data_IF_965282903840
#
_entry.id   IF_965282903840
#
_cell.length_a   1.000
_cell.length_b   1.000
_cell.length_c   1.000
_cell.angle_alpha   90.00
_cell.angle_beta   90.00
_cell.angle_gamma   90.00
#
_symmetry.space_group_name_H-M   'P 1'
#
loop_
_entity.id
_entity.type
_entity.pdbx_description
1 polymer ?
#
# COMPACT_ATOMS: atom_id res chain seq x y z
N UNK A 1 -26.96 17.08 52.62
CA UNK A 1 -25.94 17.75 51.74
C UNK A 1 -25.49 17.10 50.57
N UNK A 2 -25.85 17.30 49.91
CA UNK A 2 -26.34 16.62 48.12
C UNK A 2 -24.48 16.95 48.12
N UNK A 3 -24.08 16.00 47.21
CA UNK A 3 -23.06 16.15 45.98
C UNK A 3 -23.84 14.64 44.74
N UNK A 4 -25.01 15.56 44.03
CA UNK A 4 -25.11 14.82 42.89
C UNK A 4 -23.70 15.08 41.96
N UNK A 5 -23.13 14.04 41.54
CA UNK A 5 -21.79 13.77 40.63
C UNK A 5 -22.90 13.46 39.44
N UNK A 6 -23.04 14.67 38.63
CA UNK A 6 -23.22 14.58 37.11
C UNK A 6 -23.28 13.64 36.36
N UNK A 7 -24.10 12.37 36.30
CA UNK A 7 -24.19 11.42 35.46
C UNK A 7 -23.88 12.03 33.85
N UNK A 8 -22.61 12.55 33.81
CA UNK A 8 -22.69 13.05 32.19
C UNK A 8 -21.97 11.87 31.83
N UNK A 9 -23.01 10.81 31.14
CA UNK A 9 -22.12 9.92 29.94
C UNK A 9 -21.50 10.48 29.36
N UNK A 10 -20.00 10.23 29.00
CA UNK A 10 -19.27 10.60 27.52
C UNK A 10 -19.93 11.15 26.46
N UNK A 11 -20.06 12.28 25.74
CA UNK A 11 -20.52 12.87 25.09
C UNK A 11 -20.40 11.14 23.84
N UNK A 12 -20.80 11.01 22.88
CA UNK A 12 -20.91 10.11 22.05
C UNK A 12 -19.85 10.30 20.89
N UNK A 13 -18.17 9.65 21.71
CA UNK A 13 -16.78 9.64 20.52
C UNK A 13 -17.78 9.52 18.81
N UNK A 14 -17.62 10.60 18.32
CA UNK A 14 -17.93 10.03 16.48
C UNK A 14 -17.35 8.73 16.31
N UNK A 15 -17.65 7.71 15.91
CA UNK A 15 -17.33 6.44 15.50
C UNK A 15 -16.54 6.55 14.58
N UNK A 16 -15.87 7.63 14.06
CA UNK A 16 -14.93 7.54 13.24
C UNK A 16 -14.54 9.41 13.29
N UNK A 17 -13.50 9.25 14.28
CA UNK A 17 -12.79 10.86 14.28
C UNK A 17 -12.01 11.22 13.27
N UNK A 18 -11.62 12.25 13.45
CA UNK A 18 -10.29 12.39 12.77
C UNK A 18 -9.21 12.31 13.06
N UNK A 19 -8.03 12.51 11.99
CA UNK A 19 -6.82 11.90 12.29
C UNK A 19 -6.28 12.89 13.47
N UNK A 20 -5.11 12.84 14.34
CA UNK A 20 -4.31 13.87 15.15
C UNK A 20 -3.82 14.47 14.35
N UNK A 21 -3.83 16.20 14.31
CA UNK A 21 -3.00 17.16 13.32
C UNK A 21 -1.06 16.49 13.27
N UNK A 22 -1.09 15.77 14.18
CA UNK A 22 0.31 15.42 13.93
C UNK A 22 0.75 14.29 12.84
N UNK A 23 -0.26 13.43 12.66
CA UNK A 23 -0.18 12.60 12.15
C UNK A 23 -0.47 12.76 10.58
N UNK A 24 -1.76 14.01 10.18
CA UNK A 24 -1.46 14.39 9.20
C UNK A 24 -0.61 15.45 8.52
N UNK A 25 -0.13 16.04 9.23
CA UNK A 25 1.35 17.04 8.79
C UNK A 25 2.58 15.78 8.24
N UNK A 26 2.66 14.61 9.04
CA UNK A 26 3.77 13.84 8.88
C UNK A 26 3.12 13.08 7.67
N UNK A 27 1.70 12.87 7.44
CA UNK A 27 1.01 12.10 6.05
C UNK A 27 1.54 13.28 4.68
N UNK A 28 1.30 14.14 4.98
CA UNK A 28 1.71 15.49 4.05
C UNK A 28 3.15 15.32 3.85
N UNK A 29 4.09 15.22 4.56
CA UNK A 29 5.04 15.30 4.40
C UNK A 29 5.46 13.73 3.46
N UNK A 30 5.24 12.74 3.82
CA UNK A 30 4.95 11.54 3.25
C UNK A 30 4.87 11.70 1.38
N UNK A 31 3.59 12.42 1.33
CA UNK A 31 2.89 12.81 -0.12
C UNK A 31 4.03 13.47 -1.13
N UNK A 32 5.07 14.33 -0.40
CA UNK A 32 5.86 14.90 -0.86
C UNK A 32 6.93 13.70 -1.34
N UNK A 33 7.70 13.14 -0.67
CA UNK A 33 8.85 11.60 -1.21
C UNK A 33 7.73 10.77 -2.20
N UNK A 34 6.02 10.77 -1.91
CA UNK A 34 5.26 9.95 -2.77
C UNK A 34 5.47 11.04 -4.40
N UNK A 35 6.06 12.24 -4.63
CA UNK A 35 5.72 13.04 -5.75
C UNK A 35 7.06 12.49 -6.34
N UNK A 36 7.89 12.57 -5.55
CA UNK A 36 9.27 11.79 -6.00
C UNK A 36 9.53 10.29 -6.43
N UNK A 37 9.26 10.09 -5.81
CA UNK A 37 8.26 8.36 -6.51
C UNK A 37 7.93 7.95 -7.56
N UNK A 38 6.24 9.35 -7.40
CA UNK A 38 5.92 8.69 -8.82
C UNK A 38 6.43 9.57 -9.71
N UNK A 39 7.53 10.89 -9.71
CA UNK A 39 8.65 10.90 -10.62
C UNK A 39 9.13 9.65 -11.63
N UNK A 40 9.26 8.64 -10.58
CA UNK A 40 9.59 7.39 -11.85
C UNK A 40 8.95 6.47 -12.61
N UNK A 41 7.74 6.97 -12.58
CA UNK A 41 6.37 6.85 -13.62
C UNK A 41 6.41 7.91 -14.41
N UNK A 42 6.25 9.10 -14.18
CA UNK A 42 6.25 10.29 -15.64
C UNK A 42 7.12 10.68 -15.94
N UNK A 43 8.66 10.86 -15.35
CA UNK A 43 9.91 11.00 -15.47
C UNK A 43 10.82 10.89 -15.65
N UNK A 44 10.84 9.15 -15.50
CA UNK A 44 11.97 8.19 -15.18
C UNK A 44 13.78 8.73 -15.66
N UNK A 45 13.45 9.78 -16.93
CA UNK A 45 14.85 10.04 -16.90
C UNK A 45 15.44 11.17 -15.99
N UNK A 46 14.55 11.85 -15.43
CA UNK A 46 15.43 13.07 -14.10
C UNK A 46 15.27 12.41 -12.52
N UNK A 47 14.13 11.30 -12.54
CA UNK A 47 14.54 10.63 -11.54
C UNK A 47 15.44 9.67 -10.99
N UNK A 48 15.37 8.81 -12.16
CA UNK A 48 16.51 7.65 -12.18
C UNK A 48 17.99 8.16 -11.49
N UNK A 49 18.63 8.95 -12.34
CA UNK A 49 19.91 9.33 -11.58
C UNK A 49 20.22 9.64 -10.39
N UNK A 50 18.88 10.47 -9.76
CA UNK A 50 18.45 10.93 -8.44
C UNK A 50 18.19 9.98 -7.04
N UNK A 51 17.98 8.80 -7.83
CA UNK A 51 17.68 7.67 -7.10
C UNK A 51 18.53 7.24 -5.61
N UNK A 52 18.39 6.12 -4.82
CA UNK A 52 19.36 6.29 -4.05
C UNK A 52 20.29 4.85 -4.52
N UNK A 53 19.73 3.84 -5.44
CA UNK A 53 20.17 3.03 -6.15
C UNK A 53 20.18 3.39 -7.83
N UNK A 54 20.89 2.02 -7.82
CA UNK A 54 20.44 2.04 -9.56
C UNK A 54 18.90 1.19 -10.05
N UNK A 55 18.36 1.96 -11.06
CA UNK A 55 16.99 1.31 -11.41
C UNK A 55 16.82 0.75 -12.69
N UNK A 56 16.53 -0.12 -13.21
CA UNK A 56 16.13 -0.29 -14.63
C UNK A 56 14.55 0.47 -15.28
N UNK A 57 14.82 0.50 -16.27
CA UNK A 57 13.45 1.22 -17.47
C UNK A 57 12.09 0.57 -16.57
N UNK A 58 12.40 -1.03 -16.18
CA UNK A 58 10.78 -1.58 -16.17
C UNK A 58 10.72 -1.62 -14.83
N UNK A 59 11.96 -1.19 -14.16
CA UNK A 59 11.83 -1.30 -12.45
C UNK A 59 11.36 -0.12 -11.99
N UNK A 60 11.84 1.04 -12.52
CA UNK A 60 11.46 2.61 -12.43
C UNK A 60 10.38 3.07 -12.57
N UNK A 61 9.66 2.34 -13.90
CA UNK A 61 7.95 2.34 -14.38
C UNK A 61 7.47 1.63 -13.17
N UNK A 62 7.65 0.32 -12.85
CA UNK A 62 7.02 -0.42 -11.92
C UNK A 62 6.66 0.34 -10.13
N UNK A 63 7.76 0.88 -9.34
CA UNK A 63 8.22 1.47 -8.29
C UNK A 63 7.41 2.69 -8.57
N UNK A 64 7.50 3.48 -9.48
CA UNK A 64 6.40 4.64 -9.99
C UNK A 64 4.90 4.66 -9.95
N UNK A 65 4.86 3.48 -10.61
CA UNK A 65 3.35 2.90 -10.81
C UNK A 65 2.74 3.24 -9.42
N UNK A 66 3.53 2.09 -8.01
CA UNK A 66 3.08 1.90 -6.95
C UNK A 66 3.25 3.05 -6.14
N UNK A 67 4.62 3.90 -5.97
CA UNK A 67 4.42 5.59 -5.36
C UNK A 67 2.74 6.29 -5.93
N UNK A 68 2.42 5.99 -7.30
CA UNK A 68 1.32 6.63 -7.66
C UNK A 68 0.27 6.60 -7.15
N UNK A 69 0.22 5.11 -6.81
CA UNK A 69 -1.23 4.84 -6.18
C UNK A 69 -0.78 4.70 -4.65
N UNK A 70 -0.39 4.57 -4.07
CA UNK A 70 -0.21 5.23 -2.75
C UNK A 70 -0.86 6.50 -2.49
N UNK A 71 0.26 7.71 -3.60
CA UNK A 71 0.22 9.14 -3.22
C UNK A 71 -1.44 9.29 -3.27
N UNK A 72 -2.15 8.55 -4.20
CA UNK A 72 -3.68 8.91 -4.63
C UNK A 72 -4.31 8.55 -3.09
N UNK A 73 -3.69 7.56 -2.90
CA UNK A 73 -4.44 7.12 -1.44
C UNK A 73 -4.23 7.82 -0.66
N UNK A 74 -3.35 7.67 -0.07
CA UNK A 74 -2.58 8.93 0.99
C UNK A 74 -3.48 10.46 1.04
N UNK A 75 -3.55 10.68 -0.61
CA UNK A 75 -4.85 12.28 -1.07
C UNK A 75 -5.93 12.00 -0.20
N UNK A 76 -6.30 11.09 -0.81
CA UNK A 76 -7.54 10.99 -0.29
C UNK A 76 -7.80 10.66 1.28
N UNK A 77 -7.11 9.87 1.40
CA UNK A 77 -7.08 10.27 3.32
C UNK A 77 -6.69 11.06 4.13
N UNK A 78 -5.95 12.14 3.60
CA UNK A 78 -5.98 13.89 3.95
C UNK A 78 -7.10 14.43 3.96
N UNK A 79 -8.09 14.18 2.38
CA UNK A 79 -8.78 15.02 2.14
C UNK A 79 -10.14 14.30 3.05
N UNK A 80 -10.80 13.10 3.17
CA UNK A 80 -11.62 12.68 4.09
C UNK A 80 -11.74 12.56 5.75
N UNK A 81 -9.94 12.84 5.99
CA UNK A 81 -9.31 13.35 7.14
C UNK A 81 -10.42 12.17 8.52
N UNK A 82 -10.68 11.25 8.00
CA UNK A 82 -10.98 10.35 9.13
C UNK A 82 -10.37 8.86 9.56
N UNK A 83 -10.26 8.60 10.81
CA UNK A 83 -9.12 7.70 11.56
C UNK A 83 -9.54 5.92 11.06
N UNK A 84 -10.63 5.51 10.52
CA UNK A 84 -10.71 4.15 10.13
C UNK A 84 -10.16 4.01 8.25
N UNK A 85 -10.35 4.88 7.87
CA UNK A 85 -9.29 4.36 6.80
C UNK A 85 -7.92 4.63 6.54
N UNK A 86 -7.48 5.78 7.70
CA UNK A 86 -6.03 5.81 7.58
C UNK A 86 -5.18 4.81 8.72
N UNK A 87 -6.14 4.12 9.56
CA UNK A 87 -5.73 3.40 10.51
C UNK A 87 -5.39 1.89 9.56
N UNK A 88 -5.90 1.66 8.76
CA UNK A 88 -5.74 0.55 7.50
C UNK A 88 -4.38 1.16 6.68
N UNK A 89 -4.73 2.41 6.05
CA UNK A 89 -2.80 2.78 5.58
C UNK A 89 -1.98 2.80 6.33
N UNK A 90 -2.29 3.39 7.69
CA UNK A 90 -0.74 2.91 8.95
C UNK A 90 -0.83 1.52 8.66
N UNK A 91 -0.89 0.66 8.94
CA UNK A 91 -0.56 -0.48 9.38
C UNK A 91 -0.10 -1.46 7.85
N UNK A 92 -0.82 -1.20 6.75
CA UNK A 92 -0.25 -1.01 5.20
C UNK A 92 1.46 -0.62 5.49
N UNK A 93 1.39 0.98 5.10
CA UNK A 93 2.60 1.75 5.47
C UNK A 93 3.78 1.51 6.69
N UNK A 94 3.17 0.64 7.72
CA UNK A 94 3.63 0.29 8.50
C UNK A 94 4.84 -1.43 7.93
N UNK A 95 3.62 -1.82 7.73
CA UNK A 95 3.91 -3.60 6.94
C UNK A 95 5.17 -2.77 6.08
N UNK A 96 4.99 -2.05 5.11
CA UNK A 96 5.96 -1.78 3.72
C UNK A 96 6.95 -1.05 4.14
N UNK A 97 7.04 -0.12 5.32
CA UNK A 97 8.25 0.26 5.36
C UNK A 97 9.25 -0.35 6.42
N UNK A 98 8.99 -1.14 7.34
CA UNK A 98 9.75 -2.24 7.94
C UNK A 98 10.51 -2.82 7.30
N UNK A 99 9.25 -3.58 6.13
CA UNK A 99 10.07 -4.27 5.19
C UNK A 99 11.58 -3.71 4.41
N UNK A 100 11.13 -2.96 3.72
CA UNK A 100 11.76 -1.76 2.99
C UNK A 100 13.32 -1.35 3.85
N UNK A 101 12.87 -1.06 4.94
CA UNK A 101 13.33 -0.51 5.89
C UNK A 101 14.90 -1.78 6.15
N UNK A 102 14.24 -3.06 6.40
CA UNK A 102 15.20 -4.09 6.64
C UNK A 102 16.22 -5.01 5.58
N UNK A 103 15.12 -4.95 4.44
CA UNK A 103 16.17 -4.92 3.27
C UNK A 103 16.88 -3.86 2.78
N UNK A 104 16.61 -2.80 2.37
CA UNK A 104 17.92 -1.62 2.54
C UNK A 104 18.92 -1.98 3.25
N UNK A 105 18.74 -2.50 5.04
CA UNK A 105 20.20 -2.62 5.60
C UNK A 105 20.38 -3.66 5.55
N UNK A 106 20.03 -5.07 5.23
CA UNK A 106 20.59 -5.83 4.25
C UNK A 106 21.69 -5.93 2.84
N UNK A 107 20.81 -4.90 2.72
CA UNK A 107 21.66 -4.47 1.17
C UNK A 107 22.13 -3.21 0.95
N UNK A 108 23.11 -2.99 2.07
CA UNK A 108 24.07 -1.77 1.90
C UNK A 108 24.65 -1.35 0.82
N UNK A 109 25.11 -2.37 0.40
CA UNK A 109 26.30 -1.98 -0.90
C UNK A 109 25.60 -1.65 -1.88
N UNK A 110 24.05 -1.70 -2.22
CA UNK A 110 23.40 -0.85 -3.26
C UNK A 110 23.52 0.82 -3.37
N UNK A 111 23.88 1.17 -1.93
CA UNK A 111 23.65 2.18 -1.74
C UNK A 111 25.11 3.29 -1.96
N UNK A 112 25.08 4.24 -2.84
CA UNK A 112 25.95 4.96 -2.76
C UNK A 112 26.09 5.69 -1.67
N UNK A 113 26.68 5.74 -0.32
CA UNK A 113 26.79 7.20 0.63
C UNK A 113 28.02 8.64 0.76
N UNK A 114 27.92 8.43 -0.23
CA UNK A 114 28.40 9.43 -0.93
C UNK A 114 28.01 10.72 -1.57
N UNK A 115 26.64 10.26 -2.10
CA UNK A 115 25.61 10.86 -2.37
C UNK A 115 24.77 11.17 -1.11
N UNK A 116 23.71 12.25 -1.38
CA UNK A 116 22.61 12.32 0.41
C UNK A 116 21.50 11.53 0.06
N UNK A 117 21.06 11.13 -1.11
CA UNK A 117 19.69 10.62 -1.48
C UNK A 117 19.71 9.31 -0.86
N UNK A 118 20.82 7.97 -0.72
CA UNK A 118 20.59 6.89 0.36
C UNK A 118 20.43 7.55 2.03
N UNK A 119 21.30 8.40 2.63
CA UNK A 119 20.83 9.08 3.53
C UNK A 119 18.93 9.51 3.99
N UNK A 120 18.65 10.54 2.95
CA UNK A 120 17.48 10.82 2.73
C UNK A 120 16.78 9.24 2.79
N UNK A 121 16.75 8.80 1.48
CA UNK A 121 15.97 7.00 2.05
C UNK A 121 16.21 7.10 3.44
N UNK A 122 17.24 6.19 3.89
CA UNK A 122 16.83 5.78 5.10
C UNK A 122 16.65 7.02 6.32
N UNK A 123 16.46 8.07 6.10
CA UNK A 123 15.97 9.12 7.46
C UNK A 123 14.27 8.90 6.96
N UNK A 124 13.51 8.91 5.93
CA UNK A 124 12.03 8.50 5.40
C UNK A 124 11.49 7.58 6.07
N UNK A 125 12.19 6.78 5.19
CA UNK A 125 11.75 4.91 5.39
C UNK A 125 11.60 4.76 7.50
N UNK A 126 12.94 4.91 7.95
CA UNK A 126 13.12 4.60 9.53
C UNK A 126 12.04 5.91 9.93
N UNK A 127 12.03 7.18 9.64
CA UNK A 127 10.89 8.04 10.19
C UNK A 127 9.61 7.28 10.42
N UNK A 128 9.20 6.84 8.98
CA UNK A 128 7.89 6.11 8.95
C UNK A 128 7.55 5.24 9.40
N UNK A 129 8.77 3.99 9.59
CA UNK A 129 8.82 2.75 10.85
C UNK A 129 7.92 3.83 12.43
N UNK A 130 8.92 4.39 12.69
CA UNK A 130 8.50 4.84 13.88
C UNK A 130 7.39 5.83 13.96
N UNK A 131 7.29 6.48 13.31
CA UNK A 131 6.14 7.52 13.37
C UNK A 131 4.86 6.29 13.49
N UNK A 132 4.82 5.56 12.19
CA UNK A 132 3.45 4.88 12.12
C UNK A 132 3.33 3.59 12.96
N UNK A 133 4.19 3.12 14.13
CA UNK A 133 4.53 2.30 14.89
C UNK A 133 4.36 3.11 16.27
N UNK A 134 4.51 4.12 16.56
CA UNK A 134 4.26 5.13 17.86
C UNK A 134 2.28 4.83 17.47
N UNK A 135 2.38 5.58 16.46
CA UNK A 135 0.63 5.83 16.09
C UNK A 135 -0.24 4.54 16.14
N UNK A 136 0.01 3.70 15.92
CA UNK A 136 -0.37 2.01 16.29
C UNK A 136 -0.65 1.83 17.39
N UNK A 137 0.88 2.05 17.90
CA UNK A 137 1.11 2.00 19.47
C UNK A 137 0.15 2.80 20.24
N UNK A 138 0.13 3.54 20.03
CA UNK A 138 -0.51 4.95 21.21
C UNK A 138 -2.32 4.32 20.78
N UNK A 139 -2.82 4.11 19.34
CA UNK A 139 -4.08 4.00 19.34
C UNK A 139 -4.60 2.40 19.30
N UNK A 140 -4.00 1.80 19.81
CA UNK A 140 -4.11 0.19 19.54
C UNK A 140 -5.96 -0.25 20.41
N UNK A 141 -5.62 0.43 21.20
CA UNK A 141 -7.31 0.53 22.14
C UNK A 141 -8.53 1.23 21.61
N UNK A 142 -8.00 2.41 20.48
CA UNK A 142 -9.32 2.44 19.46
C UNK A 142 -9.69 1.73 18.75
N UNK A 143 -10.73 1.20 19.09
CA UNK A 143 -11.71 0.12 17.74
C UNK A 143 -11.70 1.37 16.14
N UNK A 144 -11.94 0.30 15.22
CA UNK A 144 -12.18 0.93 13.88
C UNK A 144 -13.39 0.93 14.13
N UNK A 145 -13.98 2.06 12.79
CA UNK A 145 -15.68 2.10 12.62
C UNK A 145 -16.47 1.00 12.55
N UNK A 146 -18.05 0.86 12.56
CA UNK A 146 -18.91 -0.07 12.72
C UNK A 146 -18.51 -0.89 11.45
N UNK A 147 -18.24 -2.42 11.26
CA UNK A 147 -17.67 -2.41 10.30
C UNK A 147 -19.34 -3.43 9.37
N UNK A 148 -19.04 -3.58 8.40
CA UNK A 148 -20.53 -4.25 7.93
C UNK A 148 -20.33 -5.71 7.49
N UNK A 149 -21.38 -6.61 7.62
CA UNK A 149 -21.37 -7.63 7.45
C UNK A 149 -21.07 -8.76 6.32
N UNK A 150 -19.54 -8.58 6.27
CA UNK A 150 -19.08 -9.90 5.09
C UNK A 150 -20.67 -10.94 4.25
N UNK A 151 -21.02 -11.25 3.66
CA UNK A 151 -20.84 -12.10 3.33
C UNK A 151 -19.81 -13.59 3.28
N UNK A 152 -20.48 -14.76 3.26
CA UNK A 152 -19.63 -16.00 3.37
C UNK A 152 -18.62 -16.39 2.00
N UNK A 153 -19.17 -15.62 0.86
CA UNK A 153 -18.63 -16.19 -0.09
C UNK A 153 -17.36 -14.79 0.12
N UNK A 154 -17.19 -13.45 0.38
CA UNK A 154 -16.44 -12.36 0.75
C UNK A 154 -15.60 -12.87 1.54
N UNK A 155 -16.31 -13.54 2.51
CA UNK A 155 -15.25 -13.65 3.77
C UNK A 155 -14.11 -14.79 3.53
N UNK A 156 -14.28 -15.62 2.34
CA UNK A 156 -13.52 -17.33 1.77
C UNK A 156 -13.03 -16.31 0.84
N UNK A 157 -12.97 -15.25 -0.23
CA UNK A 157 -12.57 -14.54 -1.07
C UNK A 157 -11.20 -13.99 0.04
N UNK A 158 -11.90 -12.75 0.44
CA UNK A 158 -10.67 -11.68 1.14
C UNK A 158 -9.57 -13.57 1.88
N UNK A 159 -9.80 -14.09 2.66
CA UNK A 159 -9.41 -14.80 2.97
C UNK A 159 -7.73 -15.91 2.13
N UNK A 160 -8.57 -16.01 0.93
CA UNK A 160 -7.94 -16.33 -0.19
C UNK A 160 -6.73 -15.66 -0.91
N UNK A 161 -7.08 -14.04 -1.00
CA UNK A 161 -6.71 -13.00 -1.40
C UNK A 161 -5.40 -12.68 -0.47
N UNK A 162 -5.75 -12.93 0.79
CA UNK A 162 -4.44 -12.45 1.82
C UNK A 162 -4.02 -13.17 1.55
N UNK A 163 -3.95 -14.93 1.78
CA UNK A 163 -3.39 -15.74 1.70
C UNK A 163 -1.81 -15.98 0.39
N UNK A 164 -2.93 -15.76 -0.67
CA UNK A 164 -2.20 -15.54 -2.13
C UNK A 164 -0.80 -14.46 -2.00
N UNK A 165 -1.23 -12.95 -1.69
CA UNK A 165 -0.47 -11.99 -1.50
C UNK A 165 0.27 -12.32 -0.18
N UNK A 166 0.12 -12.93 0.78
CA UNK A 166 1.00 -13.18 1.83
C UNK A 166 1.90 -13.98 1.13
N UNK A 167 1.53 -15.30 0.97
CA UNK A 167 2.83 -16.32 0.77
C UNK A 167 3.59 -15.44 -0.87
N UNK A 168 3.13 -15.23 -1.59
CA UNK A 168 3.72 -14.37 -2.22
C UNK A 168 4.43 -13.44 -1.67
N UNK A 169 4.37 -12.51 -1.08
CA UNK A 169 5.27 -11.54 -0.45
C UNK A 169 6.21 -12.58 0.26
N UNK A 170 6.14 -13.46 0.94
CA UNK A 170 7.14 -14.06 1.98
C UNK A 170 7.82 -14.66 0.98
N UNK A 171 7.51 -15.26 -0.59
CA UNK A 171 8.44 -16.01 -1.22
C UNK A 171 9.02 -15.15 -2.03
N UNK A 172 8.71 -13.51 -2.12
CA UNK A 172 9.54 -13.07 -2.90
C UNK A 172 10.37 -12.32 -1.69
N UNK A 173 10.47 -12.24 -0.23
CA UNK A 173 11.32 -11.88 0.56
C UNK A 173 12.61 -13.22 1.30
N UNK A 174 11.94 -14.40 1.50
CA UNK A 174 12.86 -14.97 1.82
C UNK A 174 13.18 -16.24 0.41
N UNK A 175 13.21 -16.26 -0.65
CA UNK A 175 13.08 -16.93 -1.86
C UNK A 175 13.70 -16.01 -3.21
N UNK A 176 14.18 -15.04 -3.45
CA UNK A 176 13.70 -13.72 -4.32
C UNK A 176 14.02 -14.28 -5.70
N UNK A 177 14.75 -15.07 -5.57
CA UNK A 177 15.45 -15.48 -7.17
C UNK A 177 14.19 -16.65 -7.83
N UNK A 178 13.42 -17.31 -6.98
CA UNK A 178 12.66 -18.18 -7.50
C UNK A 178 11.42 -17.75 -7.45
N UNK A 179 10.67 -16.84 -6.75
CA UNK A 179 9.49 -16.45 -6.84
C UNK A 179 9.55 -15.03 -7.81
N UNK A 180 10.60 -14.43 -8.05
CA UNK A 180 10.88 -13.31 -8.82
C UNK A 180 10.96 -14.11 -10.57
N UNK A 181 11.45 -15.16 -10.18
CA UNK A 181 11.90 -16.05 -11.77
C UNK A 181 10.65 -15.67 -12.69
N UNK A 182 9.57 -15.77 -12.37
CA UNK A 182 8.20 -15.20 -13.63
C UNK A 182 8.28 -13.74 -13.97
N UNK A 183 9.05 -12.74 -13.35
CA UNK A 183 8.60 -11.69 -13.71
C UNK A 183 9.00 -11.75 -15.18
N UNK A 184 8.36 -10.63 -16.14
CA UNK A 184 8.71 -10.33 -17.49
C UNK A 184 10.30 -9.90 -17.82
N UNK A 185 10.68 -9.04 -16.55
CA UNK A 185 11.96 -8.76 -17.10
C UNK A 185 12.55 -9.62 -15.47
N UNK A 186 14.30 -9.12 -15.75
CA UNK A 186 14.84 -10.17 -14.46
C UNK A 186 14.96 -8.93 -12.98
N UNK A 187 15.03 -9.70 -12.14
CA UNK A 187 14.84 -8.50 -11.16
C UNK A 187 16.09 -9.24 -10.19
N UNK A 188 16.72 -8.66 -9.34
CA UNK A 188 17.51 -9.05 -7.92
C UNK A 188 17.06 -9.34 -7.32
N UNK A 189 17.97 -10.07 -6.17
CA UNK A 189 17.65 -10.16 -5.04
C UNK A 189 16.73 -8.97 -4.06
N UNK A 190 17.64 -7.77 -3.81
CA UNK A 190 16.80 -6.60 -3.30
C UNK A 190 16.11 -6.29 -4.30
N UNK A 191 15.53 -6.20 -5.45
CA UNK A 191 14.60 -5.42 -5.73
C UNK A 191 13.44 -6.39 -5.22
N UNK A 192 13.49 -8.04 -5.57
CA UNK A 192 12.39 -8.95 -5.47
C UNK A 192 12.07 -9.25 -3.51
N UNK A 193 13.04 -8.71 -2.49
CA UNK A 193 12.89 -8.56 -1.60
C UNK A 193 12.23 -6.60 -0.93
N UNK A 194 12.82 -5.86 -1.52
CA UNK A 194 12.12 -4.41 -1.46
C UNK A 194 10.40 -4.54 -2.19
N UNK A 195 10.17 -5.42 -3.09
CA UNK A 195 8.98 -5.24 -3.67
C UNK A 195 8.29 -6.57 -3.16
N UNK A 196 8.52 -7.37 -2.30
CA UNK A 196 7.79 -8.53 -1.51
C UNK A 196 6.90 -7.40 -0.26
N UNK A 197 7.29 -6.27 -0.20
CA UNK A 197 6.79 -5.25 1.04
C UNK A 197 4.93 -4.89 0.41
N UNK A 198 5.19 -4.82 -0.94
CA UNK A 198 3.74 -4.62 -1.54
C UNK A 198 2.72 -5.55 -1.20
N UNK A 199 3.51 -6.71 -1.68
CA UNK A 199 2.44 -7.89 -1.01
C UNK A 199 1.78 -7.97 -0.12
N UNK A 200 3.00 -8.31 0.69
CA UNK A 200 2.73 -8.23 2.54
C UNK A 200 2.26 -7.15 3.03
N UNK A 201 1.99 -5.93 2.66
CA UNK A 201 1.11 -5.03 3.09
C UNK A 201 -0.13 -5.15 2.48
N UNK A 202 -0.16 -5.57 1.15
CA UNK A 202 -1.82 -5.86 0.53
C UNK A 202 -2.40 -6.34 1.58
N UNK A 203 -2.02 -8.17 1.52
CA UNK A 203 -2.66 -9.07 3.05
C UNK A 203 -2.77 -8.55 4.06
N UNK A 204 -1.97 -7.53 4.98
CA UNK A 204 -2.22 -6.90 6.10
C UNK A 204 -3.53 -6.08 5.62
N UNK A 205 -3.53 -5.65 4.63
CA UNK A 205 -4.68 -4.32 4.44
C UNK A 205 -5.70 -5.57 4.44
N UNK A 206 -5.80 -6.69 3.79
CA UNK A 206 -7.03 -7.81 3.54
C UNK A 206 -7.36 -8.25 4.53
N UNK A 207 -6.10 -8.29 5.55
CA UNK A 207 -6.32 -9.34 6.71
C UNK A 207 -7.46 -8.34 7.89
N UNK A 208 -6.99 -6.94 7.60
CA UNK A 208 -7.68 -6.14 8.58
C UNK A 208 -9.03 -5.64 7.97
N UNK A 209 -9.22 -5.90 7.28
CA UNK A 209 -10.81 -5.34 6.35
C UNK A 209 -11.50 -7.23 6.75
N UNK A 210 -11.06 -8.54 6.37
CA UNK A 210 -11.50 -9.56 6.78
C UNK A 210 -11.91 -9.65 8.01
N UNK A 211 -11.03 -9.31 9.37
CA UNK A 211 -11.16 -8.93 10.80
C UNK A 211 -12.60 -8.37 10.83
N UNK A 212 -12.93 -6.66 10.17
CA UNK A 212 -13.87 -5.84 10.54
C UNK A 212 -13.98 -5.33 9.31
N UNK A 213 -14.82 -4.90 8.76
CA UNK A 213 -14.86 -4.41 6.73
C UNK A 213 -15.80 -2.51 7.20
N UNK A 214 -15.14 -2.15 7.74
CA UNK A 214 -15.84 -0.82 7.73
C UNK A 214 -16.06 -0.29 6.29
N UNK A 215 -17.08 0.78 5.48
CA UNK A 215 -16.77 0.65 4.18
C UNK A 215 -16.07 1.32 4.01
N UNK A 216 -15.47 2.21 4.66
CA UNK A 216 -14.12 3.49 4.23
C UNK A 216 -12.94 2.27 4.42
N UNK A 217 -12.83 1.45 4.93
CA UNK A 217 -11.59 0.78 4.81
C UNK A 217 -11.58 -0.21 3.52
N UNK A 218 -12.52 -0.67 2.89
CA UNK A 218 -12.61 -1.61 2.41
C UNK A 218 -12.62 -0.43 1.17
N UNK A 219 -13.85 0.74 0.88
CA UNK A 219 -13.39 1.63 -0.42
C UNK A 219 -11.61 1.96 -0.41
N UNK A 220 -10.78 2.08 0.60
CA UNK A 220 -9.34 2.63 0.44
C UNK A 220 -8.63 1.61 -0.29
N UNK A 221 -8.96 0.16 0.61
CA UNK A 221 -8.10 -0.76 -0.02
C UNK A 221 -8.75 -1.28 -1.48
N UNK A 222 -9.70 -1.06 -2.11
CA UNK A 222 -10.29 -1.38 -3.17
C UNK A 222 -9.40 -0.55 -4.15
N UNK A 223 -9.18 1.08 -3.70
CA UNK A 223 -8.78 2.12 -4.49
C UNK A 223 -7.24 1.80 -4.39
N UNK A 224 -6.32 1.53 -3.77
CA UNK A 224 -5.11 1.07 -3.54
C UNK A 224 -4.54 -0.56 -4.67
N UNK A 225 -5.62 -1.08 -4.25
CA UNK A 225 -5.44 -2.56 -5.11
C UNK A 225 -5.60 -2.06 -6.78
N UNK A 226 -6.67 -1.36 -7.01
CA UNK A 226 -7.14 -0.77 -8.44
C UNK A 226 -5.95 0.01 -9.16
N UNK A 227 -5.31 1.08 -8.39
CA UNK A 227 -4.99 1.54 -8.54
C UNK A 227 -3.37 1.20 -9.00
N UNK A 228 -3.11 0.25 -8.51
CA UNK A 228 -1.30 -1.07 -7.66
C UNK A 228 -1.53 -1.75 -9.58
N UNK A 229 -2.86 -1.74 -9.87
CA UNK A 229 -2.93 -3.05 -10.80
C UNK A 229 -3.06 -2.62 -11.98
N UNK A 230 -3.75 -1.56 -11.99
CA UNK A 230 -3.80 -0.42 -13.44
C UNK A 230 -2.53 0.07 -13.56
N UNK A 231 -1.77 1.15 -12.72
CA UNK A 231 -0.08 1.38 -12.63
C UNK A 231 0.63 0.79 -13.18
N UNK A 232 0.99 -0.39 -12.57
CA UNK A 232 1.85 -1.34 -13.16
C UNK A 232 1.68 -2.13 -14.33
N UNK A 233 0.67 -2.25 -14.72
CA UNK A 233 0.48 -2.74 -15.86
C UNK A 233 0.59 -1.95 -17.39
N UNK A 234 0.39 -0.73 -16.81
CA UNK A 234 0.31 0.90 -17.75
C UNK A 234 1.73 0.79 -17.74
N UNK A 235 2.44 0.57 -16.51
CA UNK A 235 4.09 0.87 -16.64
C UNK A 235 4.73 0.04 -17.59
N UNK A 236 4.32 -1.03 -17.29
CA UNK A 236 4.70 -2.24 -18.25
C UNK A 236 4.34 -2.37 -19.84
N UNK A 237 3.49 -1.42 -20.12
CA UNK A 237 3.25 -1.47 -21.21
C UNK A 237 3.76 -0.52 -22.20
N UNK A 238 3.67 0.76 -21.70
CA UNK A 238 4.58 2.13 -22.01
C UNK A 238 6.07 1.66 -21.82
N UNK A 239 6.46 0.96 -21.44
CA UNK A 239 7.74 0.71 -21.44
C UNK A 239 8.41 -0.58 -22.19
N UNK A 240 7.45 -1.32 -22.20
CA UNK A 240 7.52 -2.37 -23.49
C UNK A 240 7.96 -1.32 -24.73
N UNK A 241 6.74 -0.65 -25.21
CA UNK A 241 6.56 -0.12 -26.86
C UNK A 241 7.51 0.83 -26.74
N UNK A 242 8.74 0.79 -25.67
CA UNK A 242 9.57 1.81 -25.69
C UNK A 242 10.72 1.08 -26.05
N UNK A 243 10.87 -0.17 -25.66
CA UNK A 243 12.19 -1.08 -25.35
C UNK A 243 11.81 -2.07 -25.80
N UNK A 244 10.83 -2.60 -26.57
CA UNK A 244 10.58 -4.05 -26.99
C UNK A 244 11.52 -5.35 -26.76
N UNK A 245 11.21 -5.71 -25.41
CA UNK A 245 12.10 -6.34 -24.55
C UNK A 245 11.56 -7.74 -23.86
N UNK A 246 10.14 -7.34 -23.71
CA UNK A 246 9.25 -8.30 -23.15
C UNK A 246 8.52 -9.52 -24.12
N UNK A 247 8.68 -10.62 -24.11
CA UNK A 247 7.98 -11.47 -24.62
C UNK A 247 7.15 -12.05 -23.84
N UNK A 248 5.50 -11.78 -24.59
CA UNK A 248 4.62 -11.56 -24.53
C UNK A 248 3.43 -12.56 -24.48
N UNK A 249 3.73 -13.27 -25.10
CA UNK A 249 3.68 -15.26 -24.82
C UNK A 249 4.35 -15.82 -23.64
N UNK A 250 5.44 -15.30 -23.36
CA UNK A 250 5.79 -15.77 -21.97
C UNK A 250 5.07 -16.36 -21.13
N UNK A 251 5.07 -17.75 -20.19
CA UNK A 251 3.88 -18.20 -19.40
C UNK A 251 4.13 -17.31 -18.20
N UNK A 252 5.57 -16.46 -17.73
CA UNK A 252 5.82 -15.74 -17.04
C UNK A 252 5.22 -14.59 -17.25
N UNK A 253 5.46 -13.93 -18.09
CA UNK A 253 4.72 -12.67 -18.41
C UNK A 253 2.93 -12.81 -18.21
N UNK A 254 2.27 -13.82 -18.86
CA UNK A 254 1.01 -14.13 -18.44
C UNK A 254 0.76 -14.54 -17.25
N UNK A 255 1.58 -15.01 -16.44
CA UNK A 255 1.29 -14.85 -14.60
C UNK A 255 1.09 -13.44 -14.09
N UNK A 256 2.30 -13.03 -14.67
CA UNK A 256 2.37 -11.77 -13.91
C UNK A 256 1.08 -10.40 -14.44
N UNK A 257 1.20 -10.62 -15.26
CA UNK A 257 -0.26 -9.44 -15.64
C UNK A 257 -1.47 -10.47 -15.41
N UNK A 258 -2.26 -11.92 -14.89
CA UNK A 258 -3.26 -12.25 -14.42
C UNK A 258 -3.00 -12.24 -12.90
N UNK A 259 -1.82 -11.62 -12.19
CA UNK A 259 -1.22 -11.36 -10.79
C UNK A 259 -2.09 -10.07 -10.67
N UNK A 260 -1.22 -9.16 -11.49
CA UNK A 260 -1.44 -7.79 -11.05
C UNK A 260 -2.96 -7.08 -11.81
N UNK A 261 -3.61 -8.36 -12.89
CA UNK A 261 -4.74 -7.79 -13.03
C UNK A 261 -5.96 -8.48 -11.93
N UNK A 262 -5.90 -9.26 -11.41
CA UNK A 262 -6.69 -9.72 -10.70
C UNK A 262 -6.73 -8.81 -9.21
N UNK A 263 -5.43 -8.90 -8.82
CA UNK A 263 -5.33 -7.80 -7.91
C UNK A 263 -6.53 -6.00 -8.60
N UNK A 264 -6.27 -5.61 -9.46
CA UNK A 264 -6.56 -4.36 -10.18
C UNK A 264 -8.20 -4.69 -9.92
N UNK A 265 -8.96 -6.37 -10.50
CA UNK A 265 -10.41 -6.69 -11.04
C UNK A 265 -10.41 -6.31 -9.31
N UNK A 266 -9.60 -7.09 -8.22
CA UNK A 266 -10.25 -7.21 -6.91
C UNK A 266 -10.69 -5.87 -6.15
N UNK A 267 -9.87 -4.85 -6.46
CA UNK A 267 -9.72 -3.84 -6.46
C UNK A 267 -11.60 -3.14 -6.32
N UNK A 268 -11.54 -3.28 -7.99
CA UNK A 268 -12.91 -2.81 -9.03
C UNK A 268 -13.76 -3.60 -7.73
N UNK A 269 -14.40 -5.03 -7.51
CA UNK A 269 -15.18 -5.37 -6.58
C UNK A 269 -15.59 -4.84 -5.31
N UNK A 270 -14.43 -4.77 -4.94
CA UNK A 270 -14.19 -3.83 -3.22
C UNK A 270 -15.12 -1.92 -3.28
N UNK A 271 -14.74 -1.60 -4.39
CA UNK A 271 -15.49 -0.32 -4.80
C UNK A 271 -16.33 -0.46 -5.37
N UNK A 272 -17.15 -1.48 -5.69
CA UNK A 272 -18.55 -1.72 -6.21
C UNK A 272 -19.31 -2.37 -5.12
N UNK A 273 -18.77 -3.35 -4.53
CA UNK A 273 -19.45 -3.38 -3.02
C UNK A 273 -19.97 -2.06 -2.18
N UNK A 274 -19.05 -1.39 -1.88
CA UNK A 274 -19.16 -0.26 -1.45
C UNK A 274 -20.63 1.06 -2.08
N UNK A 275 -20.21 1.04 -3.10
CA UNK A 275 -21.25 1.84 -4.07
C UNK A 275 -22.35 1.04 -3.90
N UNK A 276 -23.01 -0.17 -3.78
CA UNK A 276 -24.09 -0.87 -3.78
C UNK A 276 -24.95 -0.48 -2.42
N UNK A 277 -24.09 -0.95 -1.37
CA UNK A 277 -24.42 0.09 -0.21
C UNK A 277 -24.80 1.27 -0.12
N UNK A 278 -24.21 2.08 -0.96
CA UNK A 278 -25.16 3.76 -0.79
C UNK A 278 -26.86 3.72 -1.49
N UNK A 279 -26.70 3.06 -2.08
CA UNK A 279 -27.70 2.96 -2.82
C UNK A 279 -28.86 2.22 -2.29
N UNK A 280 -28.65 1.09 -1.59
CA UNK A 280 -29.64 0.93 -0.62
C UNK A 280 -30.37 1.60 0.71
N UNK A 281 -29.43 2.30 1.24
CA UNK A 281 -29.29 3.51 2.35
C UNK A 281 -30.33 4.37 2.08
N UNK A 282 -30.21 5.00 0.46
CA UNK A 282 -30.78 6.02 0.10
C UNK A 282 -32.37 5.72 -0.34
N UNK A 283 -32.67 4.49 -0.21
CA UNK A 283 -33.91 4.01 -0.85
C UNK A 283 -34.92 3.69 0.67
N UNK A 284 -34.16 3.96 1.82
CA UNK A 284 -34.84 3.82 2.98
C UNK A 284 -35.04 4.66 3.78
#
# INVERSE_FOLDING_TARGET
>A
MEYSSLGLSPAPTPDNPPFPTAFRLFSAGVVIFLIVGAGLFFAPALVKPRWPWAVTPFNARFLGGFYTAEMVVMAALLFWNRWSPGRLVLVMAFIFTVIVSVASFINLGYFNFERKAPWLWFLVYLASVAVSGLFLWRARARPSAKGVTLNSAWRGYMSMEMAILGLYGVGLLLFPLTFGGFWPWPIDAFHAQVYSAIFLAGAGGTYLVWKNAPREELLVLGLAQFLVGLLVILGLVITDTAMHRIDRTATGTLCWLALFGWIGISGIFKLYAVSRYFSAQSAS
#
